data_IF_916923997014
#
_entry.id   IF_916923997014
#
_cell.length_a   1.000
_cell.length_b   1.000
_cell.length_c   1.000
_cell.angle_alpha   90.00
_cell.angle_beta   90.00
_cell.angle_gamma   90.00
#
_symmetry.space_group_name_H-M   'P 1'
#
loop_
_entity.id
_entity.type
_entity.pdbx_description
1 polymer ?
#
# COMPACT_ATOMS: atom_id res chain seq x y z
N UNK A 1 31.30 8.25 -20.97
CA UNK A 1 30.72 8.12 -19.70
C UNK A 1 29.24 8.22 -19.78
N UNK A 2 28.44 6.79 -20.22
CA UNK A 2 27.01 6.88 -20.59
C UNK A 2 25.98 7.93 -19.48
N UNK A 3 25.51 8.81 -20.28
CA UNK A 3 25.06 9.70 -19.34
C UNK A 3 23.23 9.13 -19.04
N UNK A 4 23.77 8.24 -18.18
CA UNK A 4 22.35 7.36 -17.52
C UNK A 4 22.58 7.25 -15.50
N UNK A 5 21.93 6.79 -15.50
CA UNK A 5 21.67 5.93 -14.02
C UNK A 5 21.00 4.80 -13.76
N UNK A 6 21.97 3.86 -13.08
CA UNK A 6 21.46 2.75 -12.72
C UNK A 6 20.02 2.55 -11.76
N UNK A 7 19.29 1.81 -12.19
CA UNK A 7 17.99 2.08 -11.83
C UNK A 7 16.94 1.21 -11.73
N UNK A 8 15.98 0.39 -11.17
CA UNK A 8 14.85 -0.36 -11.43
C UNK A 8 13.95 -0.06 -12.46
N UNK A 9 14.07 -0.82 -13.54
CA UNK A 9 13.16 -0.67 -14.72
C UNK A 9 12.08 -1.45 -13.97
N UNK A 10 10.72 -1.30 -14.67
CA UNK A 10 9.58 -2.13 -14.10
C UNK A 10 9.37 -2.71 -15.50
N UNK A 11 9.75 -2.68 -16.33
CA UNK A 11 9.52 -3.30 -17.81
C UNK A 11 10.69 -4.62 -17.83
N UNK A 12 12.14 -3.98 -17.70
CA UNK A 12 13.00 -4.74 -17.42
C UNK A 12 13.02 -6.05 -16.47
N UNK A 13 12.61 -5.71 -15.54
CA UNK A 13 12.37 -6.25 -14.03
C UNK A 13 13.70 -6.45 -13.62
N UNK A 14 14.58 -5.64 -13.92
CA UNK A 14 16.52 -5.82 -13.63
C UNK A 14 16.58 -4.22 -13.29
N UNK A 15 18.21 -4.29 -13.17
CA UNK A 15 18.59 -2.87 -12.75
C UNK A 15 19.09 -2.07 -14.19
N UNK A 16 18.81 -1.50 -14.61
CA UNK A 16 19.15 -0.80 -16.25
C UNK A 16 19.72 0.48 -15.83
N UNK A 17 20.53 0.78 -16.92
CA UNK A 17 20.51 2.63 -17.46
C UNK A 17 19.95 3.22 -17.74
N UNK A 18 19.09 3.65 -17.15
CA UNK A 18 18.56 4.79 -17.58
C UNK A 18 18.60 6.50 -17.56
N UNK A 19 18.17 7.25 -18.90
CA UNK A 19 18.79 8.22 -19.43
C UNK A 19 17.47 9.20 -18.46
N UNK A 20 18.08 10.47 -17.85
CA UNK A 20 16.86 11.50 -16.91
C UNK A 20 16.84 12.52 -18.33
N UNK A 21 15.55 12.70 -18.09
CA UNK A 21 15.04 13.96 -19.65
C UNK A 21 13.88 14.79 -18.50
N UNK A 22 13.69 15.58 -18.92
CA UNK A 22 12.54 17.12 -17.93
C UNK A 22 11.36 16.00 -18.20
N UNK A 23 10.52 15.52 -16.56
CA UNK A 23 9.49 15.04 -16.67
C UNK A 23 8.26 15.44 -17.75
N UNK A 24 7.79 16.93 -18.08
CA UNK A 24 7.05 17.02 -18.73
C UNK A 24 7.50 16.51 -21.10
N UNK A 25 8.67 16.07 -20.81
CA UNK A 25 8.74 15.29 -22.10
C UNK A 25 8.33 13.55 -21.53
N UNK A 26 7.71 13.36 -21.09
CA UNK A 26 7.14 11.67 -20.89
C UNK A 26 5.78 11.97 -20.82
N UNK A 27 5.42 13.27 -19.96
CA UNK A 27 3.84 12.83 -19.57
C UNK A 27 3.28 14.13 -20.39
N UNK A 28 3.50 14.83 -20.99
CA UNK A 28 3.40 15.99 -22.26
C UNK A 28 2.60 17.00 -20.97
N UNK A 29 2.77 17.40 -20.07
CA UNK A 29 2.27 18.12 -19.29
C UNK A 29 3.23 19.62 -19.09
N UNK A 30 3.34 20.76 -19.31
CA UNK A 30 3.72 21.73 -19.16
C UNK A 30 4.09 22.13 -17.64
N UNK A 31 2.78 21.94 -16.88
CA UNK A 31 2.90 22.06 -15.62
C UNK A 31 4.21 20.91 -14.47
N UNK A 32 4.75 20.19 -15.43
CA UNK A 32 6.13 19.20 -15.28
C UNK A 32 7.12 19.36 -15.54
N UNK A 33 7.36 20.48 -16.04
CA UNK A 33 9.03 21.44 -15.80
C UNK A 33 9.65 21.89 -14.86
N UNK A 34 8.43 21.86 -13.99
CA UNK A 34 9.20 21.88 -12.53
C UNK A 34 9.75 21.01 -11.93
N UNK A 35 10.83 20.81 -11.70
CA UNK A 35 11.59 19.64 -10.84
C UNK A 35 10.87 19.11 -9.23
N UNK A 36 10.78 20.56 -9.01
CA UNK A 36 10.13 19.89 -7.01
C UNK A 36 8.40 20.53 -7.55
N UNK A 37 7.84 19.12 -7.01
CA UNK A 37 6.93 19.28 -6.60
C UNK A 37 5.85 18.74 -5.10
N UNK A 38 4.79 19.01 -4.81
CA UNK A 38 4.17 18.99 -3.51
C UNK A 38 2.91 18.85 -3.07
N UNK A 39 2.48 17.81 -2.55
CA UNK A 39 0.54 17.74 -2.40
C UNK A 39 0.27 19.24 -1.59
N UNK A 40 -0.56 20.09 -1.95
CA UNK A 40 -1.48 20.81 -1.34
C UNK A 40 -2.05 20.81 -0.29
N UNK A 41 -3.03 19.80 0.08
CA UNK A 41 -2.99 19.31 1.68
C UNK A 41 -2.05 18.11 2.50
N UNK A 42 -1.03 18.04 1.81
CA UNK A 42 0.35 17.38 2.63
C UNK A 42 1.49 18.06 2.65
N UNK A 43 1.74 19.16 3.09
CA UNK A 43 3.05 19.82 2.48
C UNK A 43 4.14 19.58 2.61
N UNK A 44 4.40 18.76 3.69
CA UNK A 44 5.33 17.68 4.45
C UNK A 44 5.79 17.25 2.84
N UNK A 45 5.02 16.40 2.12
CA UNK A 45 5.58 15.52 1.18
C UNK A 45 5.84 16.40 -0.23
N UNK A 46 7.12 16.26 -0.20
CA UNK A 46 7.70 17.19 -1.40
C UNK A 46 8.48 16.44 -2.33
N UNK A 47 8.75 16.41 -3.13
CA UNK A 47 9.29 15.37 -4.31
C UNK A 47 10.14 16.12 -5.02
N UNK A 48 11.35 15.24 -5.91
CA UNK A 48 12.09 16.05 -7.07
C UNK A 48 11.56 14.79 -8.22
N UNK A 49 10.46 15.24 -9.05
CA UNK A 49 9.94 14.42 -10.41
C UNK A 49 11.13 14.79 -11.04
N UNK A 50 11.54 13.58 -12.05
CA UNK A 50 12.37 13.13 -13.12
C UNK A 50 11.62 12.65 -13.75
N UNK A 51 11.74 13.04 -15.56
CA UNK A 51 11.51 11.83 -16.57
C UNK A 51 13.00 10.77 -16.97
N UNK A 52 12.37 9.48 -16.87
CA UNK A 52 13.41 8.32 -17.21
C UNK A 52 13.21 7.50 -18.20
N UNK A 53 14.16 7.51 -19.32
CA UNK A 53 13.79 6.47 -20.50
C UNK A 53 15.01 5.18 -20.21
N UNK A 54 14.19 4.00 -20.02
CA UNK A 54 14.95 2.99 -19.98
C UNK A 54 16.22 2.72 -21.09
N UNK A 55 17.18 2.59 -21.08
CA UNK A 55 18.50 2.42 -22.27
C UNK A 55 18.48 1.20 -22.79
N UNK A 56 17.75 -0.10 -22.14
CA UNK A 56 17.80 -1.37 -22.48
C UNK A 56 16.61 -1.31 -23.59
N UNK A 57 15.15 -1.05 -22.76
CA UNK A 57 13.72 -1.56 -23.36
C UNK A 57 13.00 -0.30 -24.08
N UNK A 58 13.47 0.85 -23.63
CA UNK A 58 13.13 2.05 -24.22
C UNK A 58 11.67 2.75 -23.62
N UNK A 59 11.69 2.17 -22.29
CA UNK A 59 10.44 2.22 -21.85
C UNK A 59 10.49 3.98 -20.76
N UNK A 60 9.51 4.50 -21.42
CA UNK A 60 8.91 6.02 -20.78
C UNK A 60 8.56 5.61 -19.20
N UNK A 61 9.19 6.63 -18.28
CA UNK A 61 8.83 6.48 -16.69
C UNK A 61 9.11 7.59 -16.20
N UNK A 62 8.19 8.03 -14.88
CA UNK A 62 8.30 9.22 -14.06
C UNK A 62 8.94 8.66 -12.98
N UNK A 63 9.64 9.44 -12.49
CA UNK A 63 10.53 9.18 -11.10
C UNK A 63 10.12 10.44 -10.59
N UNK A 64 10.10 9.98 -8.78
CA UNK A 64 10.06 10.77 -7.50
C UNK A 64 11.19 10.42 -6.88
N UNK A 65 12.07 11.47 -6.34
CA UNK A 65 13.16 11.44 -5.81
C UNK A 65 12.76 12.01 -4.66
N UNK A 66 12.49 11.29 -3.28
CA UNK A 66 12.15 11.85 -1.96
C UNK A 66 13.21 12.00 -0.42
N UNK A 67 13.05 12.37 0.43
CA UNK A 67 13.85 11.88 1.64
C UNK A 67 13.73 10.73 1.59
N UNK A 68 15.29 9.77 2.19
CA UNK A 68 15.16 8.60 2.52
C UNK A 68 14.44 8.13 3.94
N UNK A 69 14.41 8.72 4.97
CA UNK A 69 13.31 8.12 5.53
C UNK A 69 11.93 8.48 5.85
N UNK A 70 11.58 9.35 4.62
CA UNK A 70 9.88 8.96 4.09
C UNK A 70 9.69 7.69 3.46
N UNK A 71 10.68 7.14 2.35
CA UNK A 71 10.44 5.62 2.21
C UNK A 71 10.24 4.86 3.05
N UNK A 72 11.15 5.13 4.41
CA UNK A 72 11.54 3.82 5.66
C UNK A 72 10.24 3.96 5.90
N UNK A 73 9.41 5.14 6.49
CA UNK A 73 8.19 5.14 6.92
C UNK A 73 6.82 4.36 6.28
N UNK A 74 7.05 4.72 4.92
CA UNK A 74 5.80 4.08 4.16
C UNK A 74 5.97 2.76 3.85
N UNK A 75 7.30 1.70 4.28
CA UNK A 75 7.78 0.44 4.43
C UNK A 75 7.15 0.24 5.83
N UNK A 76 7.27 0.96 6.93
CA UNK A 76 6.91 0.63 8.32
C UNK A 76 5.32 0.34 7.86
N UNK A 77 4.57 1.68 7.20
CA UNK A 77 3.63 1.53 7.45
C UNK A 77 2.52 0.51 6.21
N UNK A 78 3.50 0.11 5.59
CA UNK A 78 2.82 -1.16 4.80
C UNK A 78 3.01 -2.18 5.73
N UNK A 79 3.74 -2.92 6.10
CA UNK A 79 3.59 -3.66 7.05
C UNK A 79 2.60 -3.40 8.46
N UNK A 80 2.69 -2.80 8.97
CA UNK A 80 1.86 -2.49 9.87
C UNK A 80 -0.15 -2.63 9.53
N UNK A 81 0.03 -1.64 8.09
CA UNK A 81 -1.36 -2.22 7.24
C UNK A 81 -1.89 -3.80 7.48
N UNK A 82 -0.74 -4.57 6.68
CA UNK A 82 -1.23 -5.68 6.42
C UNK A 82 -1.12 -6.59 7.63
N UNK A 83 -0.40 -6.22 8.74
CA UNK A 83 -0.61 -7.15 9.70
C UNK A 83 -1.82 -6.62 10.44
N UNK A 84 -2.35 -5.69 10.46
CA UNK A 84 -3.78 -5.00 10.77
C UNK A 84 -4.78 -5.80 10.32
N UNK A 85 -4.42 -5.87 8.71
CA UNK A 85 -5.63 -6.45 7.34
C UNK A 85 -5.53 -8.09 8.48
N UNK A 86 -4.59 -8.91 8.66
CA UNK A 86 -4.52 -10.23 9.04
C UNK A 86 -4.98 -10.43 10.02
N UNK A 87 -4.87 -9.08 11.07
CA UNK A 87 -5.30 -9.61 12.75
C UNK A 87 -7.17 -9.28 12.59
N UNK A 88 -7.58 -7.85 12.03
CA UNK A 88 -8.83 -7.83 11.71
C UNK A 88 -9.97 -8.83 11.43
N UNK A 89 -9.13 -9.60 10.13
CA UNK A 89 -9.87 -10.65 9.29
C UNK A 89 -9.71 -11.80 10.15
N UNK A 90 -8.74 -12.49 11.35
CA UNK A 90 -8.71 -13.34 12.10
C UNK A 90 -9.95 -13.07 13.47
N UNK A 91 -10.01 -11.69 13.63
CA UNK A 91 -10.75 -11.34 15.00
C UNK A 91 -12.36 -11.44 14.50
N UNK A 92 -12.82 -10.99 13.17
CA UNK A 92 -13.65 -11.11 11.98
C UNK A 92 -14.31 -12.71 12.56
N UNK A 93 -13.45 -13.29 12.18
CA UNK A 93 -13.67 -15.32 12.18
C UNK A 93 -14.07 -15.68 13.27
N UNK A 94 -13.32 -15.27 14.26
CA UNK A 94 -13.28 -15.65 15.65
C UNK A 94 -14.48 -15.30 16.46
N UNK A 95 -14.85 -13.76 16.30
CA UNK A 95 -16.26 -13.29 16.39
C UNK A 95 -17.63 -14.13 16.02
N UNK A 96 -17.41 -14.11 14.69
CA UNK A 96 -18.60 -15.11 14.08
C UNK A 96 -18.57 -16.59 14.90
N UNK A 97 -17.12 -17.27 15.01
CA UNK A 97 -17.55 -18.66 16.08
C UNK A 97 -18.18 -18.65 17.07
N UNK A 98 -17.42 -17.62 17.81
CA UNK A 98 -17.79 -17.68 19.21
C UNK A 98 -19.55 -16.65 19.18
N UNK A 99 -20.00 -15.96 18.00
CA UNK A 99 -21.50 -15.76 18.18
C UNK A 99 -22.46 -17.05 17.63
N UNK A 100 -21.98 -17.62 17.00
CA UNK A 100 -22.70 -19.08 17.19
C UNK A 100 -22.55 -20.05 17.87
N UNK A 101 -21.71 -20.23 18.56
CA UNK A 101 -21.07 -20.87 20.01
C UNK A 101 -22.53 -20.44 20.88
N UNK A 102 -22.00 -19.11 20.83
CA UNK A 102 -23.36 -18.38 22.28
C UNK A 102 -24.68 -18.94 21.69
N UNK A 103 -25.12 -18.81 20.50
CA UNK A 103 -26.31 -18.63 20.08
C UNK A 103 -26.88 -20.56 20.18
N UNK A 104 -25.75 -21.54 20.22
CA UNK A 104 -25.92 -23.27 20.72
C UNK A 104 -26.18 -23.04 21.97
N UNK A 105 -25.37 -22.19 22.74
CA UNK A 105 -25.53 -22.18 24.35
C UNK A 105 -27.00 -21.88 24.94
N UNK A 106 -27.30 -20.71 23.77
CA UNK A 106 -28.57 -19.91 24.58
C UNK A 106 -29.93 -20.76 24.55
N UNK A 107 -29.70 -21.65 23.40
CA UNK A 107 -30.55 -22.57 22.87
C UNK A 107 -30.25 -23.83 23.99
N UNK A 108 -29.74 -24.44 24.17
CA UNK A 108 -29.21 -25.57 25.37
C UNK A 108 -29.99 -25.08 26.41
N UNK A 109 -30.21 -23.57 26.97
CA UNK A 109 -30.25 -22.99 28.11
C UNK A 109 -32.09 -23.02 28.30
N UNK A 110 -32.27 -22.54 27.15
CA UNK A 110 -33.80 -22.40 27.39
C UNK A 110 -34.28 -23.75 27.40
N UNK A 111 -33.72 -24.76 26.44
CA UNK A 111 -34.27 -26.30 27.10
C UNK A 111 -34.21 -26.64 28.09
N UNK A 112 -33.31 -26.50 29.06
CA UNK A 112 -32.74 -27.14 30.10
C UNK A 112 -33.69 -25.52 31.19
N UNK A 113 -34.51 -24.84 31.29
CA UNK A 113 -35.23 -24.18 31.98
C UNK A 113 -37.01 -24.71 31.34
N UNK A 114 -36.92 -24.93 30.50
CA UNK A 114 -38.35 -25.74 29.96
C UNK A 114 -38.60 -27.23 30.41
N UNK A 115 -37.44 -27.79 30.83
CA UNK A 115 -37.82 -29.39 31.63
C UNK A 115 -37.48 -28.98 33.34
N UNK A 116 -37.14 -27.70 33.64
CA UNK A 116 -37.09 -27.91 35.28
C UNK A 116 -38.59 -27.16 36.14
N UNK A 117 -39.17 -26.50 34.83
CA UNK A 117 -40.49 -25.46 35.15
C UNK A 117 -41.56 -26.95 34.94
N UNK A 118 -41.11 -28.17 34.86
CA UNK A 118 -42.33 -29.26 34.63
C UNK A 118 -42.28 -30.79 35.46
N UNK A 119 -41.40 -29.93 36.62
CA UNK A 119 -41.29 -30.27 37.63
C UNK A 119 -41.38 -30.17 38.96
N UNK A 120 -42.38 -28.98 38.85
CA UNK A 120 -43.47 -28.47 39.88
C UNK A 120 -44.96 -28.77 39.84
#
# INVERSE_FOLDING_TARGET
>A
MSGGTTMWCKECEQLTVCKAVPAASITGDPDDYGQRKYYPNHPDVNWFQRGRICLDCESEFVTAEIHENFLIELIKLRRALRDIKINAKKYTKESTAASETLLALSKSLSVLDALNDDDE
#
